data_IF_737435154037
#
_entry.id   IF_737435154037
#
_cell.length_a   1.000
_cell.length_b   1.000
_cell.length_c   1.000
_cell.angle_alpha   90.00
_cell.angle_beta   90.00
_cell.angle_gamma   90.00
#
_symmetry.space_group_name_H-M   'P 1'
#
loop_
_entity.id
_entity.type
_entity.pdbx_description
1 polymer ?
#
# COMPACT_ATOMS: atom_id res chain seq x y z
N UNK A 1 3.30 6.80 -7.07
CA UNK A 1 2.47 5.87 -6.79
C UNK A 1 3.49 4.41 -7.37
N UNK A 2 4.23 4.15 -8.26
CA UNK A 2 4.66 2.93 -9.17
C UNK A 2 5.71 2.21 -8.18
N UNK A 3 7.03 3.38 -7.89
CA UNK A 3 7.97 3.20 -6.80
C UNK A 3 7.82 2.80 -5.76
N UNK A 4 6.75 3.13 -5.01
CA UNK A 4 5.52 2.17 -3.69
C UNK A 4 5.39 1.46 -3.97
N UNK A 5 4.43 0.46 -5.00
CA UNK A 5 4.25 -0.50 -5.10
C UNK A 5 5.40 -1.32 -5.60
N UNK A 6 6.19 -0.91 -6.18
CA UNK A 6 7.50 -1.62 -6.01
C UNK A 6 8.14 -2.27 -5.02
N UNK A 7 8.36 -0.95 -3.62
CA UNK A 7 9.37 -1.38 -3.01
C UNK A 7 7.94 -2.01 -2.13
N UNK A 8 6.75 -1.96 -2.23
CA UNK A 8 6.13 -2.96 -1.27
C UNK A 8 6.12 -4.35 -1.48
N UNK A 9 5.65 -4.60 -2.96
CA UNK A 9 5.58 -6.21 -3.46
C UNK A 9 7.29 -6.88 -3.19
N UNK A 10 8.38 -6.33 -3.58
CA UNK A 10 9.73 -6.28 -2.95
C UNK A 10 9.81 -6.97 -2.01
N UNK A 11 9.33 -6.05 -0.64
CA UNK A 11 9.28 -6.43 1.28
C UNK A 11 8.27 -7.52 1.23
N UNK A 12 6.78 -7.43 0.62
CA UNK A 12 6.14 -8.89 0.84
C UNK A 12 7.31 -10.17 0.09
N UNK A 13 7.60 -9.83 -0.72
CA UNK A 13 8.51 -11.60 -1.25
C UNK A 13 10.06 -11.53 -0.30
N UNK A 14 10.02 -11.26 0.41
CA UNK A 14 10.98 -11.52 1.24
C UNK A 14 11.09 -11.97 2.69
N UNK A 15 9.44 -11.93 2.87
CA UNK A 15 9.25 -12.56 4.29
C UNK A 15 7.95 -12.12 4.81
N UNK A 16 6.89 -12.58 5.22
CA UNK A 16 5.74 -12.42 6.03
C UNK A 16 5.69 -11.09 6.59
N UNK A 17 4.96 -10.20 6.20
CA UNK A 17 4.15 -8.97 6.31
C UNK A 17 3.62 -9.10 7.86
N UNK A 18 3.58 -8.55 8.76
CA UNK A 18 2.60 -8.54 10.41
C UNK A 18 1.78 -7.36 10.66
N UNK A 19 2.44 -6.19 10.22
CA UNK A 19 1.78 -4.62 9.78
C UNK A 19 2.18 -3.87 8.89
N UNK A 20 0.94 -3.14 8.68
CA UNK A 20 1.33 -2.20 8.00
C UNK A 20 0.35 -0.45 8.60
N UNK A 21 1.01 0.64 8.55
CA UNK A 21 0.45 1.75 8.93
C UNK A 21 0.69 2.54 7.83
N UNK A 22 -0.37 3.24 7.84
CA UNK A 22 -0.42 4.44 6.28
C UNK A 22 -0.82 5.66 6.72
N UNK A 23 0.13 6.43 6.88
CA UNK A 23 0.69 7.79 7.48
C UNK A 23 0.85 8.97 7.20
N UNK A 24 0.53 10.38 7.70
CA UNK A 24 0.73 11.28 7.31
C UNK A 24 0.00 11.84 5.75
N UNK A 25 -1.46 10.92 5.81
CA UNK A 25 -2.25 11.73 4.66
C UNK A 25 -2.94 13.04 5.21
N UNK A 26 -2.79 14.13 4.17
CA UNK A 26 -3.10 15.24 4.50
C UNK A 26 -4.13 15.86 3.34
N UNK A 27 -5.12 15.40 3.44
CA UNK A 27 -6.32 15.94 2.18
C UNK A 27 -6.37 17.22 2.06
N UNK A 28 -6.98 17.83 0.78
CA UNK A 28 -7.10 19.01 0.79
C UNK A 28 -8.69 19.07 0.42
N UNK A 29 -9.26 20.17 1.23
CA UNK A 29 -10.57 20.48 1.11
C UNK A 29 -11.05 20.38 -0.55
N UNK A 30 -12.28 19.73 -0.98
CA UNK A 30 -12.99 19.67 -2.50
C UNK A 30 -11.81 19.11 -3.58
N UNK A 31 -10.66 18.43 -2.61
CA UNK A 31 -9.65 17.55 -3.51
C UNK A 31 -9.30 16.05 -2.93
N UNK A 32 -10.52 14.99 -3.28
CA UNK A 32 -10.51 13.75 -3.08
C UNK A 32 -8.69 12.59 -3.51
N UNK A 33 -8.34 13.34 -4.34
CA UNK A 33 -7.44 12.58 -4.91
C UNK A 33 -6.26 11.85 -4.11
N UNK A 34 -6.03 12.63 -2.87
CA UNK A 34 -5.38 12.17 -2.02
C UNK A 34 -5.84 11.08 -0.87
N UNK A 35 -6.79 10.79 -0.76
CA UNK A 35 -7.65 9.83 -0.46
C UNK A 35 -7.81 9.51 -0.83
N UNK A 36 -8.23 8.59 -2.44
CA UNK A 36 -7.97 7.91 -3.29
C UNK A 36 -6.43 7.33 -3.92
N UNK A 37 -5.80 8.17 -3.83
CA UNK A 37 -4.43 7.66 -3.76
C UNK A 37 -3.96 6.80 -2.72
N UNK A 38 -3.72 7.33 -1.60
CA UNK A 38 -3.94 6.42 -0.10
C UNK A 38 -4.66 5.29 -0.30
N UNK A 39 -6.46 4.94 -0.59
CA UNK A 39 -6.60 3.83 -0.22
C UNK A 39 -6.41 2.74 -1.56
N UNK A 40 -6.15 3.13 -2.83
CA UNK A 40 -5.49 2.09 -3.58
C UNK A 40 -4.01 1.87 -3.19
N UNK A 41 -3.38 2.63 -2.41
CA UNK A 41 -1.91 1.93 -1.97
C UNK A 41 -2.51 1.11 -1.21
N UNK A 42 -3.32 1.12 -0.31
CA UNK A 42 -3.57 0.18 0.61
C UNK A 42 -3.77 -0.52 0.23
N UNK A 43 -4.91 -0.90 -0.97
CA UNK A 43 -5.20 -2.17 -1.80
C UNK A 43 -4.66 -3.01 -1.78
N UNK A 44 -3.46 -2.28 -2.63
CA UNK A 44 -2.42 -3.25 -3.67
C UNK A 44 -1.68 -3.82 -2.54
N UNK A 45 -1.30 -2.74 -1.21
CA UNK A 45 -0.95 -3.49 -0.33
C UNK A 45 -1.05 -4.70 0.12
N UNK A 46 -2.05 -4.85 0.38
CA UNK A 46 -2.60 -6.01 1.53
C UNK A 46 -3.14 -7.01 -0.16
N UNK A 47 -3.00 -6.64 -1.66
CA UNK A 47 -2.92 -7.80 -2.18
C UNK A 47 -1.88 -8.64 -2.52
N UNK A 48 -0.52 -7.49 -2.57
CA UNK A 48 0.91 -8.38 -2.09
C UNK A 48 1.26 -9.14 -0.76
N UNK A 49 0.55 -8.79 0.17
CA UNK A 49 0.97 -9.17 1.09
C UNK A 49 -0.05 -10.54 1.59
N UNK A 50 -1.22 -11.01 0.88
CA UNK A 50 -1.90 -11.91 0.33
C UNK A 50 -1.61 -12.78 -0.76
N UNK A 51 -1.64 -11.98 -1.44
CA UNK A 51 -0.55 -13.08 -2.78
C UNK A 51 1.03 -13.98 -2.11
N UNK A 52 1.63 -13.13 -1.40
CA UNK A 52 3.40 -14.03 -1.27
C UNK A 52 2.52 -14.96 -0.02
N UNK A 53 1.44 -15.01 1.05
CA UNK A 53 1.24 -16.38 1.78
C UNK A 53 0.67 -17.14 1.22
N UNK A 54 0.42 -17.38 -0.20
CA UNK A 54 0.08 -18.08 -1.21
C UNK A 54 1.04 -19.02 -1.92
N UNK A 55 1.96 -18.04 -1.65
CA UNK A 55 3.02 -18.74 -2.45
C UNK A 55 3.67 -19.67 -1.39
#
# INVERSE_FOLDING_TARGET
>A
YYQVLTLIKTVTQRGPVVGLDLVELAPIPGHRVSEFTAARVLYKALGYMFQSRRS
#
